data_IF_607915126008
#
_entry.id   IF_607915126008
#
_cell.length_a   1.000
_cell.length_b   1.000
_cell.length_c   1.000
_cell.angle_alpha   90.00
_cell.angle_beta   90.00
_cell.angle_gamma   90.00
#
_symmetry.space_group_name_H-M   'P 1'
#
loop_
_entity.id
_entity.type
_entity.pdbx_description
1 polymer ?
#
# COMPACT_ATOMS: atom_id res chain seq x y z
N UNK A 1 -11.85 10.81 -1.52
CA UNK A 1 -10.88 10.05 -2.24
C UNK A 1 -11.22 10.16 -3.81
N UNK A 2 -10.15 10.28 -4.20
CA UNK A 2 -10.42 10.34 -6.06
C UNK A 2 -10.11 9.08 -6.82
N UNK A 3 -11.47 8.23 -7.02
CA UNK A 3 -11.89 7.52 -7.84
C UNK A 3 -10.67 6.63 -8.62
N UNK A 4 -10.30 7.60 -9.18
CA UNK A 4 -9.27 7.69 -10.27
C UNK A 4 -7.90 7.02 -10.26
N UNK A 5 -7.59 7.63 -8.65
CA UNK A 5 -6.35 7.13 -8.37
C UNK A 5 -6.35 6.25 -7.19
N UNK A 6 -7.43 5.51 -7.33
CA UNK A 6 -6.99 4.27 -6.44
C UNK A 6 -6.19 3.36 -6.55
N UNK A 7 -5.62 2.75 -7.51
CA UNK A 7 -4.57 2.66 -8.09
C UNK A 7 -3.49 3.44 -8.10
N UNK A 8 -2.31 4.01 -7.96
CA UNK A 8 -1.60 4.53 -8.57
C UNK A 8 0.03 4.47 -8.82
N UNK A 9 0.82 4.51 -9.49
CA UNK A 9 2.26 3.73 -9.32
C UNK A 9 2.84 5.13 -9.49
N UNK A 10 3.78 5.29 -8.10
CA UNK A 10 4.51 6.46 -7.68
C UNK A 10 6.01 6.03 -7.99
N UNK A 11 6.92 7.09 -8.76
CA UNK A 11 8.24 6.75 -9.05
C UNK A 11 9.14 6.86 -7.75
N UNK A 12 8.68 6.94 -6.54
CA UNK A 12 9.48 6.95 -5.40
C UNK A 12 9.20 5.65 -4.88
N UNK A 13 7.77 4.89 -4.55
CA UNK A 13 7.30 3.60 -3.78
C UNK A 13 6.44 2.76 -4.94
N UNK A 14 6.88 2.67 -6.16
CA UNK A 14 5.85 1.69 -6.98
C UNK A 14 4.55 1.86 -7.39
N UNK A 15 3.95 0.84 -7.11
CA UNK A 15 2.45 0.90 -6.68
C UNK A 15 2.00 1.16 -5.82
N UNK A 16 0.83 1.98 -5.34
CA UNK A 16 0.13 2.06 -4.17
C UNK A 16 -1.44 2.53 -4.50
N UNK A 17 -2.38 1.98 -3.38
CA UNK A 17 -3.78 1.83 -3.36
C UNK A 17 -3.81 2.68 -2.43
N UNK A 18 -5.14 3.66 -2.20
CA UNK A 18 -5.46 4.44 -1.52
C UNK A 18 -4.40 5.22 -0.92
N UNK A 19 -4.87 6.36 -0.13
CA UNK A 19 -3.70 7.63 -0.15
C UNK A 19 -2.59 7.39 0.97
N UNK A 20 -3.01 6.10 1.41
CA UNK A 20 -1.70 5.93 2.52
C UNK A 20 -1.94 4.22 2.82
N UNK A 21 -3.02 3.32 2.20
CA UNK A 21 -3.54 2.44 2.50
C UNK A 21 -2.11 1.42 2.20
N UNK A 22 -1.88 1.24 1.30
CA UNK A 22 -0.66 0.57 0.19
C UNK A 22 -0.05 1.13 -0.65
N UNK A 23 1.66 0.44 0.04
CA UNK A 23 2.71 0.67 -1.13
C UNK A 23 3.73 0.17 -0.64
N UNK A 24 4.51 -0.27 -2.18
CA UNK A 24 5.01 -1.42 -2.23
C UNK A 24 7.08 -0.88 -2.74
N UNK A 25 7.71 -0.46 -1.69
CA UNK A 25 8.66 0.23 -1.84
C UNK A 25 10.07 -0.74 -2.51
N UNK A 26 10.83 -0.31 -3.30
CA UNK A 26 11.73 -0.83 -3.95
C UNK A 26 12.93 -0.95 -2.75
N UNK A 27 13.25 -2.24 -2.89
CA UNK A 27 14.96 -2.58 -2.35
C UNK A 27 14.82 -2.27 -0.99
N UNK A 28 15.30 -1.53 -0.58
CA UNK A 28 16.15 -0.59 0.84
C UNK A 28 14.49 -0.17 1.56
N UNK A 29 13.16 0.00 1.31
CA UNK A 29 12.42 0.79 2.09
C UNK A 29 11.15 -0.64 2.26
N UNK A 30 10.88 -0.98 3.62
CA UNK A 30 9.53 -1.94 3.98
C UNK A 30 8.22 -1.68 3.79
N UNK A 31 7.67 -2.42 2.63
CA UNK A 31 6.49 -2.27 1.98
C UNK A 31 5.60 -2.28 2.97
N UNK A 32 4.00 -1.21 3.06
CA UNK A 32 3.62 -1.03 4.27
C UNK A 32 1.49 -1.03 3.71
N UNK A 33 1.11 -1.94 4.31
CA UNK A 33 -0.28 -2.04 4.21
C UNK A 33 -1.34 -1.48 5.58
N UNK A 34 -1.94 -0.54 5.45
CA UNK A 34 -2.48 0.14 7.00
C UNK A 34 -4.38 0.46 6.29
N UNK A 35 -4.84 0.77 7.44
CA UNK A 35 -6.35 0.47 6.81
C UNK A 35 -6.38 2.47 7.15
N UNK A 36 -6.40 2.96 6.46
CA UNK A 36 -6.32 4.43 6.37
C UNK A 36 -7.61 5.09 5.72
N UNK A 37 -7.87 4.55 4.48
CA UNK A 37 -8.99 5.38 3.93
C UNK A 37 -10.28 4.64 3.73
N UNK A 38 -10.28 3.42 3.43
CA UNK A 38 -11.17 2.23 3.23
C UNK A 38 -12.17 2.04 4.91
N UNK A 39 -12.93 1.57 4.71
CA UNK A 39 -13.81 0.97 5.56
C UNK A 39 -13.57 -0.12 5.88
N UNK A 40 -12.79 -1.40 5.15
CA UNK A 40 -12.49 -2.26 5.52
C UNK A 40 -10.75 -2.37 5.63
N UNK A 41 -9.77 -3.06 5.81
CA UNK A 41 -8.65 -3.12 5.74
C UNK A 41 -8.20 -3.81 4.25
N UNK A 42 -7.27 -3.56 3.67
CA UNK A 42 -6.67 -4.83 2.27
C UNK A 42 -6.17 -5.95 2.84
N UNK A 43 -5.81 -6.23 4.27
CA UNK A 43 -4.93 -7.12 4.44
C UNK A 43 -5.46 -7.38 5.83
N UNK A 44 -5.44 -8.49 6.26
CA UNK A 44 -5.75 -9.20 7.58
C UNK A 44 -4.67 -8.30 8.81
N UNK A 45 -3.33 -8.29 8.05
CA UNK A 45 -2.34 -7.68 8.74
C UNK A 45 -1.96 -6.34 8.34
N UNK A 46 -1.64 -5.77 9.49
CA UNK A 46 -1.24 -4.30 9.17
C UNK A 46 -0.32 -3.95 9.88
N UNK A 47 0.61 -2.94 8.73
CA UNK A 47 1.90 -2.40 9.29
C UNK A 47 2.81 -2.94 7.90
N UNK A 48 3.89 -2.82 8.28
CA UNK A 48 5.21 -3.45 7.42
C UNK A 48 4.77 -4.96 7.33
N UNK A 49 5.18 -5.14 5.67
CA UNK A 49 5.11 -6.49 5.44
C UNK A 49 6.15 -7.03 4.27
N UNK A 50 6.44 -7.55 3.87
CA UNK A 50 7.33 -8.58 2.97
C UNK A 50 6.52 -9.12 1.93
N UNK A 51 6.96 -8.59 0.69
CA UNK A 51 5.95 -9.34 -0.50
C UNK A 51 6.03 -11.00 -0.94
N UNK A 52 7.49 -11.29 0.14
CA UNK A 52 7.46 -12.93 0.27
C UNK A 52 6.63 -13.75 1.28
N UNK A 53 6.27 -13.45 2.19
CA UNK A 53 5.33 -13.65 2.72
C UNK A 53 3.76 -14.32 2.09
N UNK A 54 3.59 -15.91 1.72
CA UNK A 54 2.58 -16.31 1.50
C UNK A 54 2.08 -17.07 3.14
#
# INVERSE_FOLDING_TARGET
MNENHAIFNNSFCGPTFGKNDFCIWPGFMVNVCRKASYEKPIRETTGNFNVEEC
#
